data_IF_838390033123
#
_entry.id   IF_838390033123
#
_cell.length_a   1.000
_cell.length_b   1.000
_cell.length_c   1.000
_cell.angle_alpha   90.00
_cell.angle_beta   90.00
_cell.angle_gamma   90.00
#
_symmetry.space_group_name_H-M   'P 1'
#
loop_
_entity.id
_entity.type
_entity.pdbx_description
1 polymer ?
2 water ?
#
# COMPACT_ATOMS: atom_id res chain seq x y z
N UNK A 131 -11.46 -5.62 -14.82
CA UNK A 131 -10.54 -6.67 -14.40
C UNK A 131 -10.20 -6.54 -12.93
N UNK A 132 -9.94 -5.31 -12.48
CA UNK A 132 -9.78 -5.09 -11.04
C UNK A 132 -11.05 -5.49 -10.30
N UNK A 133 -12.22 -5.15 -10.86
CA UNK A 133 -13.48 -5.65 -10.30
C UNK A 133 -13.51 -7.17 -10.34
N UNK A 134 -13.10 -7.77 -11.45
CA UNK A 134 -13.10 -9.23 -11.55
C UNK A 134 -12.06 -9.85 -10.61
N UNK A 135 -10.90 -9.20 -10.48
CA UNK A 135 -9.90 -9.69 -9.54
C UNK A 135 -10.44 -9.70 -8.11
N UNK A 136 -11.29 -8.72 -7.76
CA UNK A 136 -11.88 -8.68 -6.43
C UNK A 136 -12.81 -9.87 -6.21
N UNK A 137 -13.54 -10.29 -7.26
CA UNK A 137 -14.40 -11.47 -7.08
C UNK A 137 -13.57 -12.75 -6.88
N UNK A 138 -12.49 -12.96 -7.64
CA UNK A 138 -11.68 -14.17 -7.42
C UNK A 138 -11.01 -14.14 -6.04
N UNK A 139 -10.61 -12.95 -5.57
CA UNK A 139 -10.02 -12.88 -4.23
C UNK A 139 -11.04 -13.30 -3.17
N UNK A 140 -12.31 -12.90 -3.34
CA UNK A 140 -13.34 -13.28 -2.39
C UNK A 140 -13.70 -14.76 -2.50
N UNK A 141 -13.86 -15.26 -3.73
CA UNK A 141 -14.37 -16.61 -3.91
C UNK A 141 -13.32 -17.67 -3.58
N UNK A 142 -12.06 -17.40 -3.90
CA UNK A 142 -11.00 -18.38 -3.74
C UNK A 142 -10.23 -18.22 -2.43
N UNK A 143 -10.68 -17.33 -1.55
CA UNK A 143 -9.89 -17.01 -0.36
C UNK A 143 -9.55 -18.25 0.45
N UNK A 144 -10.57 -19.07 0.76
CA UNK A 144 -10.32 -20.26 1.56
C UNK A 144 -9.31 -21.19 0.90
N UNK A 145 -9.42 -21.37 -0.42
CA UNK A 145 -8.45 -22.21 -1.13
C UNK A 145 -7.04 -21.64 -1.07
N UNK A 146 -6.92 -20.31 -1.05
CA UNK A 146 -5.60 -19.70 -0.95
C UNK A 146 -5.01 -19.81 0.44
N UNK A 147 -5.84 -19.73 1.48
CA UNK A 147 -5.36 -19.91 2.84
C UNK A 147 -4.69 -21.27 2.99
N UNK A 148 -5.19 -22.29 2.29
CA UNK A 148 -4.68 -23.64 2.42
C UNK A 148 -3.66 -24.01 1.34
N UNK A 149 -3.43 -23.14 0.35
CA UNK A 149 -2.45 -23.40 -0.71
C UNK A 149 -1.52 -22.20 -0.80
N UNK A 150 -0.38 -22.23 -0.10
CA UNK A 150 0.54 -21.08 -0.17
C UNK A 150 1.13 -20.85 -1.55
N UNK A 151 1.38 -21.93 -2.32
CA UNK A 151 1.92 -21.75 -3.67
C UNK A 151 0.95 -20.98 -4.55
N UNK A 152 -0.34 -21.33 -4.50
CA UNK A 152 -1.33 -20.62 -5.32
C UNK A 152 -1.47 -19.17 -4.88
N UNK A 153 -1.49 -18.93 -3.56
CA UNK A 153 -1.61 -17.56 -3.07
C UNK A 153 -0.44 -16.71 -3.53
N UNK A 154 0.78 -17.24 -3.43
CA UNK A 154 1.94 -16.47 -3.84
C UNK A 154 1.95 -16.26 -5.35
N UNK A 155 1.51 -17.26 -6.11
CA UNK A 155 1.45 -17.12 -7.57
C UNK A 155 0.47 -16.02 -7.97
N UNK A 156 -0.71 -15.97 -7.33
CA UNK A 156 -1.66 -14.92 -7.67
C UNK A 156 -1.12 -13.55 -7.26
N UNK A 157 -0.44 -13.47 -6.12
CA UNK A 157 0.09 -12.19 -5.68
C UNK A 157 1.09 -11.62 -6.69
N UNK A 158 1.91 -12.49 -7.29
CA UNK A 158 2.88 -12.03 -8.28
C UNK A 158 2.18 -11.55 -9.54
N UNK A 159 1.06 -12.18 -9.92
CA UNK A 159 0.32 -11.77 -11.09
C UNK A 159 -0.47 -10.49 -10.87
N UNK A 160 -0.61 -10.02 -9.63
CA UNK A 160 -1.39 -8.82 -9.34
C UNK A 160 -0.53 -7.57 -9.17
N UNK A 161 0.77 -7.64 -9.47
CA UNK A 161 1.65 -6.49 -9.35
C UNK A 161 1.21 -5.40 -10.33
N UNK A 162 1.43 -4.13 -9.98
CA UNK A 162 1.08 -3.05 -10.91
C UNK A 162 1.88 -3.15 -12.21
N UNK A 163 1.34 -2.62 -13.30
CA UNK A 163 2.13 -2.52 -14.53
C UNK A 163 3.27 -1.53 -14.35
N UNK A 164 4.23 -1.58 -15.27
CA UNK A 164 5.41 -0.72 -15.15
C UNK A 164 4.99 0.75 -15.20
N UNK A 165 3.98 1.09 -16.00
CA UNK A 165 3.51 2.47 -16.07
C UNK A 165 2.04 2.49 -16.42
N UNK A 166 1.31 3.43 -15.84
CA UNK A 166 -0.12 3.57 -16.07
C UNK A 166 -0.52 5.00 -15.74
N UNK A 167 -1.75 5.34 -16.09
CA UNK A 167 -2.35 6.62 -15.75
C UNK A 167 -3.47 6.37 -14.74
N UNK A 168 -3.33 6.91 -13.55
CA UNK A 168 -4.35 6.82 -12.51
C UNK A 168 -4.70 8.24 -12.07
N UNK A 169 -5.98 8.60 -12.20
CA UNK A 169 -6.49 9.89 -11.74
C UNK A 169 -5.65 11.04 -12.29
N UNK A 170 -5.48 11.04 -13.62
CA UNK A 170 -4.73 12.08 -14.34
C UNK A 170 -3.27 12.16 -13.88
N UNK A 171 -2.70 11.03 -13.44
CA UNK A 171 -1.31 10.97 -13.02
C UNK A 171 -0.62 9.81 -13.71
N UNK A 172 0.57 10.05 -14.25
CA UNK A 172 1.45 8.96 -14.66
C UNK A 172 2.01 8.29 -13.42
N UNK A 173 1.90 6.97 -13.35
CA UNK A 173 2.41 6.20 -12.21
C UNK A 173 3.34 5.13 -12.75
N UNK A 174 4.58 5.12 -12.28
CA UNK A 174 5.61 4.18 -12.72
C UNK A 174 6.10 3.36 -11.53
N UNK A 175 6.12 2.03 -11.70
CA UNK A 175 6.49 1.11 -10.63
C UNK A 175 7.51 0.12 -11.15
N UNK A 176 8.51 -0.18 -10.33
CA UNK A 176 9.42 -1.28 -10.63
C UNK A 176 10.09 -1.75 -9.34
N UNK A 177 10.22 -3.07 -9.22
CA UNK A 177 11.14 -3.65 -8.26
C UNK A 177 12.57 -3.31 -8.69
N UNK A 178 13.42 -3.01 -7.73
CA UNK A 178 14.79 -2.64 -8.08
C UNK A 178 15.71 -3.85 -8.23
N UNK A 179 15.18 -5.05 -8.04
CA UNK A 179 15.87 -6.28 -8.43
C UNK A 179 14.85 -7.20 -9.08
N UNK A 180 15.19 -7.75 -10.24
CA UNK A 180 14.28 -8.63 -10.96
C UNK A 180 14.17 -9.96 -10.22
N UNK A 181 13.01 -10.21 -9.61
CA UNK A 181 12.81 -11.40 -8.80
C UNK A 181 11.46 -12.02 -9.13
N UNK A 182 11.34 -13.31 -8.84
CA UNK A 182 10.15 -14.08 -9.16
C UNK A 182 9.20 -14.26 -7.97
N UNK A 183 9.73 -14.28 -6.75
CA UNK A 183 9.03 -14.49 -5.49
C UNK A 183 8.63 -13.15 -4.88
N UNK A 184 7.43 -13.04 -4.30
CA UNK A 184 7.00 -11.75 -3.73
C UNK A 184 7.78 -11.42 -2.46
N UNK A 185 8.29 -10.20 -2.39
CA UNK A 185 8.93 -9.70 -1.18
C UNK A 185 8.24 -8.45 -0.70
N UNK A 186 8.58 -7.31 -1.28
CA UNK A 186 7.87 -6.06 -1.09
C UNK A 186 6.87 -5.90 -2.23
N UNK A 187 5.58 -5.81 -1.90
CA UNK A 187 4.54 -5.71 -2.90
C UNK A 187 3.83 -4.36 -2.74
N UNK A 188 3.22 -3.92 -3.84
CA UNK A 188 2.58 -2.61 -3.90
C UNK A 188 1.28 -2.71 -4.68
N UNK A 189 0.31 -1.90 -4.29
CA UNK A 189 -0.90 -1.70 -5.08
C UNK A 189 -1.25 -0.22 -5.05
N UNK A 190 -1.79 0.29 -6.15
CA UNK A 190 -2.14 1.70 -6.25
C UNK A 190 -3.38 1.81 -7.13
N UNK A 191 -4.35 2.61 -6.70
CA UNK A 191 -5.62 2.67 -7.40
C UNK A 191 -6.30 4.00 -7.09
N UNK A 192 -7.21 4.38 -7.97
CA UNK A 192 -7.95 5.63 -7.82
C UNK A 192 -8.99 5.51 -6.72
N UNK A 193 -9.15 6.60 -5.96
CA UNK A 193 -10.29 6.75 -5.05
C UNK A 193 -11.42 7.54 -5.66
N UNK A 194 -11.11 8.37 -6.66
CA UNK A 194 -12.07 9.15 -7.41
C UNK A 194 -11.37 9.60 -8.68
N UNK A 195 -12.02 10.48 -9.45
CA UNK A 195 -11.38 11.00 -10.65
C UNK A 195 -10.13 11.80 -10.35
N UNK A 196 -9.96 12.25 -9.10
CA UNK A 196 -8.94 13.24 -8.79
C UNK A 196 -7.98 12.84 -7.68
N UNK A 197 -8.13 11.67 -7.06
CA UNK A 197 -7.16 11.25 -6.06
C UNK A 197 -6.98 9.74 -6.11
N UNK A 198 -5.90 9.30 -5.48
CA UNK A 198 -5.53 7.90 -5.48
C UNK A 198 -4.87 7.56 -4.15
N UNK A 199 -4.72 6.26 -3.90
CA UNK A 199 -4.03 5.80 -2.71
C UNK A 199 -3.24 4.55 -3.06
N UNK A 200 -2.23 4.26 -2.24
CA UNK A 200 -1.41 3.08 -2.43
C UNK A 200 -0.98 2.53 -1.09
N UNK A 201 -0.66 1.24 -1.09
CA UNK A 201 -0.06 0.59 0.06
C UNK A 201 1.12 -0.24 -0.42
N UNK A 202 2.08 -0.44 0.48
CA UNK A 202 3.27 -1.24 0.22
C UNK A 202 3.51 -2.13 1.43
N UNK A 203 3.62 -3.44 1.20
CA UNK A 203 3.69 -4.40 2.29
C UNK A 203 4.86 -5.35 2.08
N UNK A 204 5.66 -5.56 3.13
CA UNK A 204 6.71 -6.57 3.12
C UNK A 204 6.09 -7.88 3.58
N UNK A 205 5.84 -8.79 2.62
CA UNK A 205 5.17 -10.04 2.94
C UNK A 205 6.11 -11.08 3.54
N UNK A 206 7.42 -10.83 3.53
CA UNK A 206 8.37 -11.85 3.99
C UNK A 206 8.43 -11.96 5.51
N UNK A 207 7.94 -10.95 6.25
CA UNK A 207 8.03 -11.01 7.70
C UNK A 207 7.08 -12.05 8.29
N UNK A 208 5.89 -12.20 7.71
CA UNK A 208 4.91 -13.15 8.19
C UNK A 208 4.74 -14.36 7.28
N UNK A 209 5.58 -14.49 6.26
CA UNK A 209 5.53 -15.68 5.41
C UNK A 209 4.21 -15.78 4.66
N UNK A 210 3.57 -16.95 4.76
CA UNK A 210 2.29 -17.17 4.07
C UNK A 210 1.24 -16.18 4.52
N UNK A 211 1.18 -15.88 5.81
CA UNK A 211 0.24 -14.88 6.30
C UNK A 211 0.54 -13.50 5.72
N UNK A 212 1.81 -13.22 5.43
CA UNK A 212 2.13 -11.96 4.76
C UNK A 212 1.59 -11.91 3.34
N UNK A 213 1.73 -13.01 2.60
CA UNK A 213 1.15 -13.09 1.27
C UNK A 213 -0.36 -12.92 1.34
N UNK A 214 -1.01 -13.61 2.29
CA UNK A 214 -2.46 -13.49 2.43
C UNK A 214 -2.86 -12.06 2.79
N UNK A 215 -2.11 -11.42 3.69
CA UNK A 215 -2.41 -10.04 4.05
C UNK A 215 -2.35 -9.14 2.82
N UNK A 216 -1.35 -9.33 1.95
CA UNK A 216 -1.29 -8.56 0.72
C UNK A 216 -2.50 -8.81 -0.16
N UNK A 217 -2.93 -10.07 -0.28
CA UNK A 217 -4.11 -10.39 -1.08
C UNK A 217 -5.36 -9.76 -0.47
N UNK A 218 -5.47 -9.81 0.85
CA UNK A 218 -6.60 -9.18 1.54
C UNK A 218 -6.60 -7.67 1.34
N UNK A 219 -5.42 -7.05 1.43
CA UNK A 219 -5.34 -5.61 1.18
C UNK A 219 -5.69 -5.27 -0.26
N UNK A 220 -5.22 -6.09 -1.21
CA UNK A 220 -5.58 -5.85 -2.60
C UNK A 220 -7.08 -5.84 -2.80
N UNK A 221 -7.81 -6.65 -2.02
CA UNK A 221 -9.26 -6.74 -2.19
C UNK A 221 -9.99 -5.60 -1.50
N UNK A 222 -9.51 -5.14 -0.33
CA UNK A 222 -10.30 -4.29 0.54
C UNK A 222 -9.70 -2.93 0.86
N UNK A 223 -8.40 -2.71 0.62
CA UNK A 223 -7.76 -1.47 1.07
C UNK A 223 -8.44 -0.25 0.47
N UNK A 224 -8.58 -0.22 -0.86
CA UNK A 224 -9.18 0.92 -1.52
C UNK A 224 -10.61 1.16 -1.04
N UNK A 225 -11.40 0.09 -0.92
CA UNK A 225 -12.77 0.24 -0.47
C UNK A 225 -12.87 0.76 0.96
N UNK A 226 -11.95 0.33 1.84
CA UNK A 226 -11.96 0.80 3.20
C UNK A 226 -11.66 2.30 3.27
N UNK A 227 -10.70 2.76 2.46
CA UNK A 227 -10.39 4.19 2.46
C UNK A 227 -11.52 5.00 1.83
N UNK A 228 -12.16 4.46 0.79
CA UNK A 228 -13.29 5.15 0.19
C UNK A 228 -14.43 5.31 1.19
N UNK A 229 -14.66 4.31 2.03
CA UNK A 229 -15.71 4.42 3.04
C UNK A 229 -15.37 5.47 4.09
N UNK A 230 -14.10 5.55 4.50
CA UNK A 230 -13.71 6.54 5.48
C UNK A 230 -13.89 7.96 4.94
N UNK A 231 -13.52 8.19 3.68
CA UNK A 231 -13.70 9.51 3.08
C UNK A 231 -15.18 9.85 2.91
N UNK A 232 -16.03 8.84 2.71
CA UNK A 232 -17.46 9.08 2.59
C UNK A 232 -18.07 9.60 3.88
N UNK A 233 -17.42 9.35 5.01
CA UNK A 233 -17.88 9.86 6.30
C UNK A 233 -17.19 11.15 6.72
N UNK A 234 -16.17 11.58 5.98
CA UNK A 234 -15.48 12.84 6.23
C UNK A 234 -16.03 13.90 5.28
N UNK A 235 -16.58 14.98 5.84
CA UNK A 235 -17.31 15.95 5.04
C UNK A 235 -16.44 16.60 3.97
N UNK A 236 -15.12 16.70 4.20
CA UNK A 236 -14.23 17.31 3.22
C UNK A 236 -13.25 16.31 2.61
N UNK A 237 -13.46 15.02 2.82
CA UNK A 237 -12.63 13.96 2.23
C UNK A 237 -11.16 14.18 2.55
N UNK A 238 -10.88 14.49 3.81
CA UNK A 238 -9.51 14.64 4.28
C UNK A 238 -9.04 13.30 4.84
N UNK A 239 -8.14 12.59 4.17
CA UNK A 239 -7.84 11.22 4.59
C UNK A 239 -7.10 11.18 5.93
N UNK A 240 -7.42 10.16 6.73
CA UNK A 240 -6.76 9.89 7.99
C UNK A 240 -6.08 8.53 7.85
N UNK A 241 -4.88 8.53 7.28
CA UNK A 241 -4.19 7.27 7.01
C UNK A 241 -3.81 6.54 8.28
N UNK A 242 -3.49 7.27 9.36
CA UNK A 242 -3.24 6.62 10.63
C UNK A 242 -4.44 5.84 11.14
N UNK A 243 -5.63 6.44 11.05
CA UNK A 243 -6.86 5.73 11.41
C UNK A 243 -7.08 4.53 10.51
N UNK A 244 -6.74 4.64 9.23
CA UNK A 244 -6.92 3.51 8.33
C UNK A 244 -6.02 2.35 8.74
N UNK A 245 -4.78 2.66 9.14
CA UNK A 245 -3.86 1.61 9.58
C UNK A 245 -4.40 0.90 10.81
N UNK A 246 -4.99 1.65 11.75
CA UNK A 246 -5.65 1.01 12.89
C UNK A 246 -6.74 0.05 12.43
N UNK A 247 -7.50 0.46 11.41
CA UNK A 247 -8.55 -0.41 10.88
C UNK A 247 -7.95 -1.65 10.22
N UNK A 248 -6.86 -1.48 9.47
CA UNK A 248 -6.21 -2.62 8.84
C UNK A 248 -5.67 -3.60 9.88
N UNK A 249 -5.12 -3.07 10.98
CA UNK A 249 -4.66 -3.94 12.06
C UNK A 249 -5.80 -4.80 12.59
N UNK A 250 -6.98 -4.20 12.81
CA UNK A 250 -8.14 -4.96 13.24
C UNK A 250 -8.55 -5.99 12.18
N UNK A 251 -8.53 -5.58 10.91
CA UNK A 251 -8.91 -6.49 9.83
C UNK A 251 -8.01 -7.72 9.78
N UNK A 252 -6.70 -7.53 9.97
CA UNK A 252 -5.79 -8.67 9.96
C UNK A 252 -6.09 -9.62 11.11
N UNK A 253 -6.50 -9.09 12.26
CA UNK A 253 -6.88 -9.94 13.38
C UNK A 253 -8.16 -10.71 13.07
N UNK A 254 -9.16 -10.04 12.51
CA UNK A 254 -10.43 -10.70 12.24
C UNK A 254 -10.33 -11.69 11.08
N UNK A 255 -9.34 -11.53 10.20
CA UNK A 255 -9.07 -12.52 9.17
C UNK A 255 -8.20 -13.67 9.67
N UNK A 256 -7.84 -13.66 10.95
CA UNK A 256 -6.99 -14.68 11.56
C UNK A 256 -5.65 -14.79 10.83
N UNK A 257 -4.96 -13.65 10.73
CA UNK A 257 -3.65 -13.55 10.08
C UNK A 257 -2.64 -13.00 11.08
N UNK A 258 -2.18 -13.81 12.02
CA UNK A 258 -1.16 -13.34 12.96
C UNK A 258 0.19 -13.14 12.26
N UNK A 259 0.99 -12.25 12.84
CA UNK A 259 2.34 -11.99 12.37
C UNK A 259 2.66 -10.51 12.43
N UNK A 260 3.75 -10.14 11.77
CA UNK A 260 4.17 -8.74 11.67
C UNK A 260 4.14 -8.32 10.21
N UNK A 261 3.61 -7.13 9.96
CA UNK A 261 3.33 -6.66 8.60
C UNK A 261 3.87 -5.24 8.44
N UNK A 262 5.11 -5.10 7.99
CA UNK A 262 5.63 -3.76 7.70
C UNK A 262 4.90 -3.16 6.51
N UNK A 263 4.30 -2.00 6.71
CA UNK A 263 3.35 -1.44 5.77
C UNK A 263 3.56 0.06 5.65
N UNK A 264 3.49 0.56 4.42
CA UNK A 264 3.52 1.99 4.13
C UNK A 264 2.29 2.32 3.30
N UNK A 265 1.56 3.36 3.70
CA UNK A 265 0.36 3.79 2.99
C UNK A 265 0.55 5.22 2.51
N UNK A 266 0.00 5.52 1.35
CA UNK A 266 0.11 6.84 0.77
C UNK A 266 -1.18 7.29 0.13
N UNK A 267 -1.34 8.62 0.07
CA UNK A 267 -2.49 9.25 -0.55
C UNK A 267 -2.01 10.42 -1.39
N UNK A 268 -2.58 10.58 -2.57
CA UNK A 268 -2.24 11.73 -3.41
C UNK A 268 -3.48 12.27 -4.11
N UNK A 269 -3.60 13.59 -4.12
CA UNK A 269 -4.70 14.28 -4.77
C UNK A 269 -4.13 15.13 -5.91
N UNK A 270 -4.61 14.89 -7.13
CA UNK A 270 -4.00 15.51 -8.31
C UNK A 270 -4.25 17.01 -8.38
N UNK A 271 -5.38 17.48 -7.86
CA UNK A 271 -5.70 18.91 -7.97
C UNK A 271 -5.08 19.69 -6.81
N UNK A 272 -5.25 19.20 -5.59
CA UNK A 272 -4.64 19.84 -4.43
C UNK A 272 -3.13 19.66 -4.40
N UNK A 273 -2.60 18.68 -5.13
CA UNK A 273 -1.17 18.38 -5.21
C UNK A 273 -0.60 17.97 -3.85
N UNK A 274 -1.42 17.34 -3.02
CA UNK A 274 -1.03 16.95 -1.67
C UNK A 274 -0.69 15.47 -1.63
N UNK A 275 0.51 15.14 -1.17
CA UNK A 275 0.94 13.77 -0.91
C UNK A 275 1.01 13.55 0.59
N UNK A 276 0.41 12.46 1.06
CA UNK A 276 0.45 12.06 2.46
C UNK A 276 1.05 10.66 2.53
N UNK A 277 2.02 10.47 3.43
CA UNK A 277 2.65 9.18 3.62
C UNK A 277 2.66 8.82 5.10
N UNK A 278 2.35 7.57 5.41
CA UNK A 278 2.47 7.04 6.75
C UNK A 278 3.13 5.66 6.66
N UNK A 279 4.19 5.46 7.43
CA UNK A 279 4.90 4.19 7.44
C UNK A 279 4.74 3.49 8.77
N UNK A 280 4.48 2.18 8.72
CA UNK A 280 4.43 1.33 9.91
C UNK A 280 5.40 0.18 9.69
N UNK A 281 6.68 0.43 9.96
CA UNK A 281 7.69 -0.61 9.89
C UNK A 281 8.51 -0.66 8.63
N UNK A 282 8.36 0.30 7.73
CA UNK A 282 9.10 0.30 6.47
C UNK A 282 9.99 1.53 6.37
N UNK A 283 11.00 1.43 5.53
CA UNK A 283 11.90 2.52 5.22
C UNK A 283 11.52 3.13 3.87
N UNK A 284 11.73 4.44 3.74
CA UNK A 284 11.33 5.11 2.51
C UNK A 284 12.09 6.41 2.34
N UNK A 285 12.38 6.73 1.08
CA UNK A 285 12.90 8.03 0.68
C UNK A 285 11.91 8.66 -0.27
N UNK A 286 11.61 9.95 -0.05
CA UNK A 286 10.72 10.71 -0.90
C UNK A 286 11.48 11.90 -1.47
N UNK A 287 11.43 12.07 -2.78
CA UNK A 287 12.11 13.17 -3.46
C UNK A 287 11.10 13.92 -4.30
N UNK A 288 11.00 15.23 -4.10
CA UNK A 288 10.13 16.09 -4.90
C UNK A 288 10.88 17.18 -5.64
N UNK A 289 12.21 17.12 -5.65
CA UNK A 289 12.99 18.18 -6.28
C UNK A 289 13.43 19.23 -5.27
N UNK A 290 12.48 20.01 -4.77
CA UNK A 290 12.77 20.98 -3.73
C UNK A 290 12.92 20.35 -2.35
N UNK A 291 12.40 19.16 -2.15
CA UNK A 291 12.31 18.55 -0.83
C UNK A 291 12.74 17.09 -0.91
N UNK A 292 13.46 16.63 0.12
CA UNK A 292 13.85 15.24 0.22
C UNK A 292 13.63 14.76 1.65
N UNK A 293 13.02 13.59 1.80
CA UNK A 293 12.73 13.01 3.11
C UNK A 293 13.15 11.55 3.12
N UNK A 294 13.75 11.11 4.23
CA UNK A 294 14.03 9.70 4.46
C UNK A 294 13.36 9.30 5.76
N UNK A 295 12.55 8.24 5.70
CA UNK A 295 11.79 7.76 6.84
C UNK A 295 12.18 6.31 7.09
N UNK A 296 12.28 5.93 8.36
CA UNK A 296 12.57 4.56 8.74
C UNK A 296 11.80 4.26 10.03
N UNK A 297 10.60 3.74 9.87
CA UNK A 297 9.75 3.37 11.00
C UNK A 297 10.03 1.94 11.41
N UNK A 298 10.06 1.70 12.72
CA UNK A 298 10.34 0.38 13.26
C UNK A 298 9.17 -0.36 13.87
N UNK A 299 7.95 0.13 13.72
CA UNK A 299 6.79 -0.51 14.32
C UNK A 299 5.87 -1.04 13.23
N UNK A 300 6.05 -2.28 12.79
CA UNK A 300 5.14 -2.84 11.79
C UNK A 300 3.78 -3.14 12.42
N UNK A 301 2.79 -3.32 11.54
CA UNK A 301 1.48 -3.79 11.96
C UNK A 301 1.57 -5.22 12.45
N UNK A 302 0.58 -5.63 13.23
CA UNK A 302 0.49 -6.98 13.76
C UNK A 302 0.43 -7.06 15.27
N UNK A 303 0.88 -6.02 15.98
CA UNK A 303 0.77 -5.97 17.43
C UNK A 303 -0.60 -5.45 17.84
N UNK A 304 -0.89 -5.56 19.14
CA UNK A 304 -2.25 -5.34 19.62
C UNK A 304 -2.57 -3.85 19.77
N UNK A 305 -1.76 -3.13 20.53
CA UNK A 305 -2.11 -1.76 20.89
C UNK A 305 -1.14 -0.68 20.46
N UNK A 306 -0.70 -0.72 19.20
CA UNK A 306 0.12 0.33 18.64
C UNK A 306 -0.75 1.28 17.83
N UNK A 307 -0.67 2.57 18.14
CA UNK A 307 -1.22 3.59 17.27
C UNK A 307 -0.11 4.10 16.35
N UNK A 308 -0.45 4.28 15.08
CA UNK A 308 0.52 4.59 14.03
C UNK A 308 0.26 6.02 13.58
N UNK A 309 1.02 6.97 14.14
CA UNK A 309 0.69 8.37 13.97
C UNK A 309 1.77 9.22 13.29
N UNK A 310 2.88 8.63 12.85
CA UNK A 310 3.82 9.38 12.03
C UNK A 310 3.13 9.74 10.70
N UNK A 311 3.37 10.97 10.24
CA UNK A 311 2.75 11.41 9.00
C UNK A 311 3.64 12.43 8.33
N UNK A 312 3.90 12.21 7.06
CA UNK A 312 4.60 13.15 6.20
C UNK A 312 3.59 13.69 5.21
N UNK A 313 3.42 15.01 5.18
CA UNK A 313 2.57 15.66 4.19
C UNK A 313 3.42 16.60 3.37
N UNK A 314 3.26 16.54 2.05
CA UNK A 314 4.10 17.33 1.15
C UNK A 314 3.29 17.73 -0.06
N UNK A 315 3.40 18.99 -0.46
CA UNK A 315 2.74 19.48 -1.66
C UNK A 315 3.74 19.45 -2.81
N UNK A 316 3.38 18.77 -3.89
CA UNK A 316 4.29 18.58 -5.01
C UNK A 316 3.48 18.24 -6.25
N UNK A 317 4.04 18.60 -7.41
CA UNK A 317 3.45 18.22 -8.68
C UNK A 317 3.96 16.87 -9.16
N UNK A 318 5.16 16.48 -8.74
CA UNK A 318 5.74 15.20 -9.09
C UNK A 318 6.58 14.71 -7.92
N UNK A 319 6.74 13.39 -7.83
CA UNK A 319 7.58 12.86 -6.77
C UNK A 319 8.10 11.49 -7.16
N UNK A 320 9.20 11.10 -6.52
CA UNK A 320 9.77 9.77 -6.66
C UNK A 320 9.97 9.21 -5.26
N UNK A 321 9.46 8.01 -5.04
CA UNK A 321 9.50 7.37 -3.72
C UNK A 321 10.12 6.00 -3.86
N UNK A 322 11.06 5.68 -2.99
CA UNK A 322 11.65 4.34 -2.90
C UNK A 322 11.34 3.79 -1.52
N UNK A 323 10.80 2.58 -1.48
CA UNK A 323 10.39 1.92 -0.24
C UNK A 323 11.16 0.62 -0.12
N UNK A 324 11.61 0.31 1.10
CA UNK A 324 12.35 -0.93 1.28
C UNK A 324 12.22 -1.44 2.71
N UNK A 325 12.44 -2.74 2.84
CA UNK A 325 12.53 -3.41 4.12
C UNK A 325 13.41 -4.63 3.92
N UNK A 326 13.35 -5.58 4.85
CA UNK A 326 14.11 -6.81 4.68
C UNK A 326 13.73 -7.53 3.38
N UNK A 327 12.45 -7.48 3.01
CA UNK A 327 11.94 -8.26 1.88
C UNK A 327 12.34 -7.74 0.52
N UNK A 328 12.82 -6.52 0.41
CA UNK A 328 13.25 -6.00 -0.88
C UNK A 328 13.11 -4.49 -0.93
N UNK A 329 13.11 -3.97 -2.15
CA UNK A 329 13.12 -2.53 -2.40
C UNK A 329 12.45 -2.24 -3.74
N UNK A 330 11.55 -1.27 -3.76
CA UNK A 330 10.86 -0.91 -5.00
C UNK A 330 10.88 0.61 -5.18
N UNK A 331 10.52 1.04 -6.38
CA UNK A 331 10.49 2.46 -6.73
C UNK A 331 9.13 2.80 -7.33
N UNK A 332 8.54 3.90 -6.85
CA UNK A 332 7.26 4.39 -7.32
C UNK A 332 7.39 5.88 -7.62
N UNK A 333 7.10 6.28 -8.86
CA UNK A 333 7.15 7.68 -9.23
C UNK A 333 5.84 8.13 -9.87
N UNK A 334 5.55 9.42 -9.68
CA UNK A 334 4.30 10.01 -10.11
C UNK A 334 4.57 11.34 -10.79
N UNK A 335 3.80 11.62 -11.83
CA UNK A 335 3.86 12.89 -12.54
C UNK A 335 2.48 13.20 -13.09
N UNK A 336 2.26 14.47 -13.42
CA UNK A 336 1.03 14.86 -14.09
C UNK A 336 0.97 14.22 -15.48
N UNK A 337 -0.23 13.81 -15.88
CA UNK A 337 -0.42 13.17 -17.18
C UNK A 337 -0.15 14.13 -18.33
#
# INVERSE_FOLDING_TARGET
>A
MTQPLVGKQILIVEDEQVFRSLLDSWFSSLGATTVLAADGVDALELLGGFTPDLMICDIAMPRMNGLKLLEHIRNRGDQTPVLVISATENMADIAKALRLGVEDVLLKPVKDLNRLREMVFACLYPSMFNSRVEEEERLFRDWDAMVDNPAAAAKLLQELQPPVQQVISHCRVNYRQLVAADKPGLVLDIAALSENDLAFYCLDVTRAGHNGVLAALLLRALFNGLLQEQLAHQNQRLPELGALLKQVNHLLRQANLPGQFPLLVGYYHRELKNLILVSAGLNATLNTGEHQVQISNGVPLGTLGNAYLNQLSQRCDAWQCQIWGTGGRLRLMLSAE
#
